data_IF_266421137252
#
_entry.id   IF_266421137252
#
_cell.length_a   1.000
_cell.length_b   1.000
_cell.length_c   1.000
_cell.angle_alpha   90.00
_cell.angle_beta   90.00
_cell.angle_gamma   90.00
#
_symmetry.space_group_name_H-M   'P 1'
#
loop_
_entity.id
_entity.type
_entity.pdbx_description
1 polymer ?
#
# COMPACT_ATOMS: atom_id res chain seq x y z
N UNK A 1 -0.86 55.39 7.11
CA UNK A 1 -0.22 54.38 7.99
C UNK A 1 -0.91 52.99 7.99
N UNK A 2 -1.13 52.22 7.42
CA UNK A 2 -2.11 51.05 7.95
C UNK A 2 -1.59 50.22 8.91
N UNK A 3 -2.44 50.14 9.33
CA UNK A 3 -2.19 49.28 10.99
C UNK A 3 -1.66 47.52 10.58
N UNK A 4 -0.64 47.03 11.53
CA UNK A 4 -0.23 45.61 11.49
C UNK A 4 -1.22 44.73 11.90
N UNK A 5 -1.84 43.98 10.86
CA UNK A 5 -2.44 43.11 11.36
C UNK A 5 -2.50 41.83 12.23
N UNK A 6 -2.72 42.04 13.70
CA UNK A 6 -2.53 41.47 14.54
C UNK A 6 -3.00 40.12 14.80
N UNK A 7 -2.97 39.11 12.96
CA UNK A 7 -3.20 37.65 12.94
C UNK A 7 -2.22 37.23 14.20
N UNK A 8 -2.90 36.93 15.26
CA UNK A 8 -2.31 35.79 16.16
C UNK A 8 -2.35 34.45 15.62
N UNK A 9 -0.53 34.00 15.40
CA UNK A 9 -0.78 32.97 15.24
C UNK A 9 -1.15 31.59 15.76
N UNK A 10 -2.41 31.59 16.23
CA UNK A 10 -2.94 30.24 16.63
C UNK A 10 -2.18 28.86 16.24
N UNK A 11 -1.18 28.82 17.19
CA UNK A 11 -0.29 27.38 17.04
C UNK A 11 -1.17 26.12 16.73
N UNK A 12 -1.79 25.93 15.89
CA UNK A 12 -2.43 24.93 15.01
C UNK A 12 -1.38 23.52 16.15
N UNK A 13 -2.14 23.22 16.89
CA UNK A 13 -1.54 21.84 17.31
C UNK A 13 -1.68 20.75 16.64
N UNK A 14 -1.30 20.23 15.61
CA UNK A 14 -1.31 18.75 14.89
C UNK A 14 -1.33 17.62 16.30
N UNK A 15 -1.96 16.95 16.16
CA UNK A 15 -1.39 15.94 16.87
C UNK A 15 -1.29 14.71 16.27
N UNK A 16 -0.26 14.36 15.50
CA UNK A 16 -0.37 13.12 14.79
C UNK A 16 -0.29 11.44 15.46
N UNK A 17 -1.18 10.99 15.61
CA UNK A 17 -1.71 9.92 15.88
C UNK A 17 -0.88 8.98 15.31
N UNK A 18 0.21 7.76 16.30
CA UNK A 18 0.63 7.07 16.02
C UNK A 18 -0.15 5.63 15.14
N UNK A 19 0.17 5.28 13.54
CA UNK A 19 -0.64 3.83 13.47
C UNK A 19 -0.65 2.80 14.21
N UNK A 20 -2.33 2.75 14.11
CA UNK A 20 -2.92 1.97 15.33
C UNK A 20 -1.81 0.50 15.28
N UNK A 21 -1.09 -0.14 15.80
CA UNK A 21 -0.63 -1.61 15.45
C UNK A 21 -1.66 -2.65 16.17
N UNK A 22 -2.65 -2.79 15.41
CA UNK A 22 -3.82 -4.03 15.66
C UNK A 22 -2.55 -5.24 15.55
N UNK A 23 -2.71 -5.50 16.69
CA UNK A 23 -1.80 -6.75 16.75
C UNK A 23 -2.14 -7.90 15.69
N UNK A 24 -1.97 -7.85 14.64
CA UNK A 24 -2.53 -9.05 13.54
C UNK A 24 -1.17 -9.85 13.50
N UNK A 25 -0.98 -10.50 14.61
CA UNK A 25 0.14 -11.28 14.90
C UNK A 25 -0.58 -12.81 13.82
N UNK A 26 0.20 -13.06 12.87
CA UNK A 26 -0.61 -14.29 12.41
C UNK A 26 -1.13 -13.88 10.91
N UNK A 27 -1.65 -12.45 10.47
CA UNK A 27 -1.95 -12.44 9.06
C UNK A 27 -1.25 -11.79 8.58
N UNK A 28 -1.64 -12.02 7.13
CA UNK A 28 -0.79 -11.64 6.08
C UNK A 28 -1.90 -11.27 4.77
N UNK A 29 -1.77 -9.99 4.13
CA UNK A 29 -2.79 -9.67 2.95
C UNK A 29 -2.07 -10.42 1.94
N UNK A 30 -2.93 -11.67 0.89
CA UNK A 30 -2.15 -11.94 -0.18
C UNK A 30 -2.29 -10.92 -1.22
N UNK A 31 -1.21 -10.74 -2.14
CA UNK A 31 -0.89 -9.77 -3.29
C UNK A 31 -2.00 -10.08 -4.59
N UNK A 32 -2.40 -11.40 -4.67
CA UNK A 32 -3.39 -11.95 -5.58
C UNK A 32 -4.58 -11.25 -5.21
N UNK A 33 -5.28 -11.41 -4.33
CA UNK A 33 -6.78 -11.28 -4.22
C UNK A 33 -7.11 -10.24 -3.01
N UNK A 34 -5.87 -9.93 -2.61
CA UNK A 34 -5.96 -8.74 -1.31
C UNK A 34 -6.99 -8.36 -0.45
N UNK A 35 -7.00 -10.27 0.12
CA UNK A 35 -7.65 -10.47 1.27
C UNK A 35 -6.92 -10.66 2.11
N UNK A 36 -6.82 -10.21 3.43
CA UNK A 36 -6.32 -11.06 5.06
C UNK A 36 -6.57 -12.26 5.00
N UNK A 37 -5.26 -12.72 5.44
CA UNK A 37 -5.51 -14.13 5.45
C UNK A 37 -4.77 -14.98 6.43
N UNK A 38 -4.54 -16.19 7.15
CA UNK A 38 -3.86 -16.46 7.96
C UNK A 38 -2.19 -16.62 7.44
N UNK A 39 -1.25 -16.60 8.11
CA UNK A 39 0.12 -17.00 7.67
C UNK A 39 -0.04 -18.40 6.87
N UNK A 40 -0.58 -19.26 8.25
CA UNK A 40 -0.76 -21.06 7.55
C UNK A 40 -1.23 -20.96 5.88
N UNK A 41 -2.34 -20.23 5.48
CA UNK A 41 -2.92 -20.26 3.98
C UNK A 41 -1.71 -19.77 3.12
N UNK A 42 -0.35 -19.11 3.71
CA UNK A 42 0.66 -19.10 2.66
C UNK A 42 1.91 -20.02 2.34
N UNK A 43 2.41 -20.16 1.17
CA UNK A 43 3.48 -20.96 1.36
C UNK A 43 4.57 -20.23 1.79
N UNK A 44 5.62 -20.88 2.36
CA UNK A 44 6.79 -20.50 2.96
C UNK A 44 7.29 -19.80 1.41
N UNK A 45 7.32 -20.23 0.55
CA UNK A 45 7.99 -19.60 -1.01
C UNK A 45 7.39 -18.93 -1.99
N UNK A 46 5.76 -18.93 -1.28
CA UNK A 46 5.03 -18.18 -2.67
C UNK A 46 4.75 -16.86 -2.46
N UNK A 47 6.05 -16.12 -1.86
CA UNK A 47 6.26 -14.09 -1.93
C UNK A 47 5.06 -13.45 -2.05
N UNK A 48 4.17 -14.13 -0.91
CA UNK A 48 2.79 -13.14 -0.53
C UNK A 48 1.32 -13.49 -1.05
N UNK A 49 1.32 -14.56 -1.83
CA UNK A 49 0.75 -15.11 -2.86
C UNK A 49 -0.07 -16.37 -1.54
N UNK A 50 -1.29 -16.65 -1.46
CA UNK A 50 -2.12 -17.45 -0.81
C UNK A 50 -2.02 -18.64 -1.59
N UNK A 51 -2.67 -19.83 -0.49
CA UNK A 51 -2.88 -21.25 -1.48
C UNK A 51 -3.64 -21.43 -2.39
N UNK A 52 -4.69 -20.57 -2.50
CA UNK A 52 -5.75 -20.64 -3.11
C UNK A 52 -5.54 -20.01 -4.50
N UNK A 53 -5.45 -18.56 -4.44
CA UNK A 53 -4.34 -17.98 -5.33
C UNK A 53 -3.88 -18.59 -6.18
N UNK A 54 -2.57 -19.53 -5.57
CA UNK A 54 -1.53 -20.54 -6.32
C UNK A 54 -2.06 -21.52 -7.12
N UNK A 55 -3.66 -22.54 -6.19
CA UNK A 55 -3.86 -23.69 -6.81
C UNK A 55 -4.63 -23.21 -7.95
N UNK A 56 -5.69 -21.65 -7.76
CA UNK A 56 -6.35 -21.58 -8.76
C UNK A 56 -5.38 -21.18 -10.06
N UNK A 57 -5.13 -22.19 -11.23
CA UNK A 57 -5.19 -22.09 -12.58
C UNK A 57 -4.91 -20.77 -13.22
N UNK A 58 -5.52 -19.82 -13.01
CA UNK A 58 -6.08 -18.81 -13.69
C UNK A 58 -4.87 -17.30 -14.26
N UNK A 59 -4.51 -17.84 -14.98
CA UNK A 59 -2.89 -17.41 -15.29
C UNK A 59 -3.31 -15.34 -15.20
N UNK A 60 -2.90 -14.79 -14.84
CA UNK A 60 -3.09 -12.88 -15.76
C UNK A 60 -1.15 -12.91 -15.06
N UNK A 61 -0.57 -13.67 -16.26
CA UNK A 61 0.80 -12.58 -16.94
C UNK A 61 0.32 -11.71 -17.52
N UNK A 62 -0.19 -10.50 -17.43
CA UNK A 62 0.17 -9.52 -18.49
C UNK A 62 0.86 -8.17 -17.63
N UNK A 63 2.00 -8.64 -16.90
CA UNK A 63 2.98 -7.64 -16.40
C UNK A 63 4.00 -7.27 -17.19
N UNK A 64 3.62 -6.65 -18.40
CA UNK A 64 4.55 -6.09 -19.56
C UNK A 64 4.68 -4.56 -18.83
N UNK A 65 5.01 -4.11 -18.00
CA UNK A 65 5.82 -2.76 -17.55
C UNK A 65 6.13 -1.90 -19.17
N UNK A 66 5.22 -0.82 -19.80
CA UNK A 66 5.38 -0.45 -20.76
C UNK A 66 6.14 0.90 -19.94
N UNK A 67 7.37 1.12 -19.90
CA UNK A 67 8.16 1.87 -19.77
C UNK A 67 7.94 2.73 -20.97
N UNK A 68 7.00 3.84 -21.14
CA UNK A 68 6.08 4.95 -22.52
C UNK A 68 7.70 5.47 -22.08
N UNK A 69 9.04 5.17 -22.42
CA UNK A 69 10.08 6.22 -22.79
C UNK A 69 9.65 7.27 -24.12
N UNK A 70 8.61 8.17 -24.07
CA UNK A 70 8.76 8.49 -24.88
C UNK A 70 10.28 9.82 -25.63
N UNK A 71 10.50 8.89 -26.42
CA UNK A 71 11.92 10.11 -26.93
C UNK A 71 11.60 10.58 -28.10
N UNK A 72 10.68 11.67 -28.22
CA UNK A 72 10.86 12.81 -29.39
C UNK A 72 11.68 13.40 -29.39
N UNK A 73 12.60 13.11 -30.70
CA UNK A 73 12.87 14.03 -31.35
C UNK A 73 13.64 13.68 -32.79
N UNK A 74 13.22 14.35 -33.63
CA UNK A 74 13.59 14.24 -35.50
C UNK A 74 12.89 14.31 -36.12
#
# INVERSE_FOLDING_TARGET
MPEPASRASESLLVEILPPVRLSCRGTTVCDCCHQRKSRDEFDEDAFGICAECIGSDVGVLDIMPRFDDDWQDS
#
